data_IF_933431557611
#
_entry.id   IF_933431557611
#
_cell.length_a   1.000
_cell.length_b   1.000
_cell.length_c   1.000
_cell.angle_alpha   90.00
_cell.angle_beta   90.00
_cell.angle_gamma   90.00
#
_symmetry.space_group_name_H-M   'P 1'
#
loop_
_entity.id
_entity.type
_entity.pdbx_description
1 polymer ?
#
# COMPACT_ATOMS: atom_id res chain seq x y z
N UNK A 1 -10.70 14.03 0.93
CA UNK A 1 -10.09 13.22 0.70
C UNK A 1 -9.01 12.45 0.03
N UNK A 2 -7.58 11.93 0.47
CA UNK A 2 -6.77 12.36 -0.90
C UNK A 2 -6.47 11.39 -1.72
N UNK A 3 -7.49 11.22 -2.82
CA UNK A 3 -7.48 10.21 -3.97
C UNK A 3 -6.22 10.36 -4.14
N UNK A 4 -5.31 11.32 -4.59
CA UNK A 4 -3.98 11.75 -5.27
C UNK A 4 -3.03 10.48 -4.43
N UNK A 5 -3.20 9.90 -3.27
CA UNK A 5 -2.08 9.44 -2.94
C UNK A 5 -2.08 7.59 -3.45
N UNK A 6 -3.58 7.20 -4.05
CA UNK A 6 -3.47 5.96 -4.85
C UNK A 6 -3.04 5.90 -6.35
N UNK A 7 -1.78 5.22 -6.74
CA UNK A 7 -1.07 5.67 -7.59
C UNK A 7 -1.60 4.50 -8.42
N UNK A 8 -1.98 4.29 -9.67
CA UNK A 8 -2.34 2.72 -10.68
C UNK A 8 -1.18 2.20 -10.70
N UNK A 9 -0.99 0.61 -10.71
CA UNK A 9 0.33 -0.02 -10.58
C UNK A 9 1.12 0.30 -12.10
N UNK A 10 0.60 0.19 -12.87
CA UNK A 10 1.55 0.71 -14.25
C UNK A 10 2.24 2.20 -14.16
N UNK A 11 1.99 3.09 -13.15
CA UNK A 11 2.57 3.79 -13.29
C UNK A 11 3.66 4.35 -12.24
N UNK A 12 3.27 3.52 -11.22
CA UNK A 12 4.27 3.12 -10.02
C UNK A 12 5.75 3.13 -10.02
N UNK A 13 6.04 2.25 -11.53
CA UNK A 13 7.08 1.72 -11.55
C UNK A 13 8.10 3.46 -12.10
N UNK A 14 7.52 3.98 -12.84
CA UNK A 14 8.09 5.08 -13.30
C UNK A 14 8.20 6.28 -12.12
N UNK A 15 7.51 6.30 -11.17
CA UNK A 15 6.94 7.27 -10.52
C UNK A 15 8.45 7.08 -9.10
N UNK A 16 7.98 5.77 -8.81
CA UNK A 16 9.48 5.52 -7.56
C UNK A 16 10.95 5.17 -8.48
N UNK A 17 10.71 4.83 -10.02
CA UNK A 17 12.61 5.11 -10.24
C UNK A 17 12.66 6.42 -9.88
N UNK A 18 12.13 7.54 -10.45
CA UNK A 18 11.79 9.22 -10.34
C UNK A 18 12.46 9.41 -9.23
N UNK A 19 11.71 9.32 -8.44
CA UNK A 19 12.17 9.97 -6.67
C UNK A 19 13.15 8.92 -6.19
N UNK A 20 13.77 7.37 -6.83
CA UNK A 20 14.75 6.86 -6.43
C UNK A 20 16.36 7.85 -6.68
N UNK A 21 15.55 8.55 -8.43
CA UNK A 21 17.00 8.86 -9.09
C UNK A 21 16.99 10.30 -8.20
N UNK A 22 16.26 10.76 -7.62
CA UNK A 22 16.58 12.19 -6.65
C UNK A 22 16.74 12.39 -5.61
N UNK A 23 17.29 10.39 -5.04
CA UNK A 23 18.08 10.42 -3.70
C UNK A 23 16.94 10.41 -3.07
N UNK A 24 16.12 10.08 -3.06
CA UNK A 24 14.80 9.54 -2.10
C UNK A 24 14.87 8.11 -1.73
N UNK A 25 14.77 8.26 -0.40
CA UNK A 25 14.61 6.76 0.23
C UNK A 25 13.16 6.47 0.49
N UNK A 26 12.40 5.26 -0.42
CA UNK A 26 11.43 4.69 -0.09
C UNK A 26 11.21 3.64 0.48
N UNK A 27 10.29 3.72 1.82
CA UNK A 27 9.81 2.58 2.53
C UNK A 27 8.73 1.99 2.14
N UNK A 28 8.65 0.75 2.00
CA UNK A 28 7.47 -0.33 1.73
C UNK A 28 6.72 -1.01 2.69
N UNK A 29 5.59 -1.08 3.06
CA UNK A 29 5.01 -2.08 3.47
C UNK A 29 4.11 -2.52 2.22
N UNK A 30 4.04 -3.89 2.72
CA UNK A 30 2.94 -4.80 2.22
C UNK A 30 1.88 -5.67 2.66
N UNK A 31 0.58 -6.07 2.06
CA UNK A 31 -0.58 -6.58 2.85
C UNK A 31 -1.74 -6.70 2.18
N UNK A 32 -2.38 -7.61 3.06
CA UNK A 32 -4.14 -7.03 2.23
C UNK A 32 -4.67 -5.71 2.72
N UNK A 33 -4.14 -5.44 4.17
CA UNK A 33 -5.10 -4.28 4.98
C UNK A 33 -6.91 -4.67 4.75
N UNK A 34 -7.03 -5.84 5.05
CA UNK A 34 -8.35 -5.86 4.52
C UNK A 34 -9.29 -5.12 6.01
N UNK A 35 -9.34 -4.67 7.16
CA UNK A 35 -9.59 -3.83 8.00
C UNK A 35 -8.49 -3.28 8.78
N UNK A 36 -8.50 -2.06 8.43
CA UNK A 36 -7.27 -1.27 9.17
C UNK A 36 -7.42 -0.97 10.84
N UNK A 37 -6.97 -1.35 11.91
CA UNK A 37 -6.68 -1.32 13.03
C UNK A 37 -5.56 -0.79 13.43
N UNK A 38 -5.85 -0.23 14.83
CA UNK A 38 -4.43 0.72 15.72
C UNK A 38 -2.74 -0.01 15.50
N UNK A 39 -3.05 -1.77 15.58
CA UNK A 39 -1.76 -2.46 15.21
C UNK A 39 -1.06 -2.15 13.75
N UNK A 40 -2.04 -1.84 12.61
CA UNK A 40 -1.59 -1.51 11.65
C UNK A 40 -1.19 -0.09 11.55
N UNK A 41 -1.96 0.39 11.36
CA UNK A 41 -1.29 2.14 12.19
C UNK A 41 -0.12 2.32 12.39
N UNK A 42 0.01 2.00 14.54
CA UNK A 42 1.09 2.06 14.48
C UNK A 42 2.52 1.16 13.32
N UNK A 43 2.29 0.08 13.31
CA UNK A 43 3.49 -0.24 12.24
C UNK A 43 3.69 0.72 10.88
N UNK A 44 2.64 1.22 10.42
CA UNK A 44 2.77 2.60 9.47
C UNK A 44 3.62 3.48 9.63
N UNK A 45 3.71 3.90 10.77
CA UNK A 45 4.08 5.06 11.62
C UNK A 45 5.70 4.71 11.37
N UNK A 46 5.94 3.51 12.57
CA UNK A 46 7.00 3.38 12.83
C UNK A 46 7.64 3.20 11.61
N UNK A 47 7.16 2.78 10.18
CA UNK A 47 7.82 2.14 8.84
C UNK A 47 7.76 3.65 7.94
N UNK A 48 7.30 4.73 8.44
CA UNK A 48 7.44 6.05 7.89
C UNK A 48 8.63 6.96 8.18
N UNK A 49 8.94 6.32 9.35
CA UNK A 49 10.31 6.75 10.27
C UNK A 49 11.44 6.74 9.14
N UNK A 50 11.38 5.90 8.69
CA UNK A 50 12.97 5.07 7.81
C UNK A 50 13.18 5.51 6.43
N UNK A 51 12.48 6.34 6.04
CA UNK A 51 12.91 7.06 4.95
C UNK A 51 11.99 8.02 4.43
N UNK A 52 12.06 9.04 3.12
CA UNK A 52 11.56 10.14 2.63
C UNK A 52 9.99 9.98 2.46
N UNK A 53 9.36 8.67 2.03
CA UNK A 53 8.26 8.14 1.71
C UNK A 53 7.91 6.84 1.69
N UNK A 54 6.68 6.62 2.34
CA UNK A 54 6.14 5.20 2.51
C UNK A 54 4.89 4.95 1.85
N UNK A 55 5.32 3.48 0.79
CA UNK A 55 4.59 3.34 0.18
C UNK A 55 4.17 2.03 0.39
N UNK A 56 2.71 2.13 0.46
CA UNK A 56 1.80 0.70 0.79
C UNK A 56 0.99 0.09 -0.20
N UNK A 57 1.52 -1.29 -0.80
CA UNK A 57 1.18 -2.11 -1.17
C UNK A 57 0.56 -2.82 -1.14
N UNK A 58 -0.79 -3.11 -2.32
CA UNK A 58 -2.11 -4.01 -1.51
C UNK A 58 -2.39 -4.93 -2.56
N UNK A 59 -2.53 -6.01 -1.97
CA UNK A 59 -2.92 -7.51 -2.67
C UNK A 59 -4.36 -7.09 -3.40
N UNK A 60 -4.39 -7.39 -4.65
CA UNK A 60 -5.73 -7.20 -5.33
C UNK A 60 -6.28 -8.38 -4.34
N UNK A 61 -8.32 -8.26 -4.18
CA UNK A 61 -8.62 -9.11 -3.76
C UNK A 61 -8.99 -10.26 -4.30
N UNK A 62 -8.56 -10.79 -5.81
CA UNK A 62 -8.86 -11.83 -5.81
C UNK A 62 -7.84 -12.96 -6.09
N UNK A 63 -6.20 -12.66 -5.28
CA UNK A 63 -4.97 -12.89 -5.19
C UNK A 63 -4.96 -13.49 -3.49
N UNK A 64 -6.02 -13.04 -2.64
CA UNK A 64 -5.32 -12.49 -1.19
C UNK A 64 -6.12 -14.24 -1.04
N UNK A 65 -5.35 -15.11 -0.55
CA UNK A 65 -5.76 -16.32 0.81
C UNK A 65 -6.16 -16.16 1.94
N UNK A 66 -6.77 -15.50 2.44
CA UNK A 66 -6.89 -15.51 4.35
C UNK A 66 -7.94 -15.93 4.64
N UNK A 67 -8.77 -17.36 4.07
CA UNK A 67 -9.76 -17.47 4.66
C UNK A 67 -10.98 -17.67 3.51
N UNK A 68 -12.12 -18.32 4.06
CA UNK A 68 -12.97 -18.14 3.13
C UNK A 68 -14.10 -16.49 3.42
N UNK A 69 -14.32 -15.80 2.26
CA UNK A 69 -15.15 -14.59 2.55
C UNK A 69 -14.53 -13.20 2.65
N UNK A 70 -12.61 -13.55 2.95
CA UNK A 70 -11.86 -12.55 2.97
C UNK A 70 -10.87 -12.17 1.82
N UNK A 71 -11.02 -11.43 1.00
CA UNK A 71 -10.96 -9.77 2.03
C UNK A 71 -12.34 -9.20 1.56
N UNK A 72 -12.64 -9.04 3.17
CA UNK A 72 -14.30 -8.74 3.34
C UNK A 72 -14.49 -7.57 2.88
N UNK A 73 -13.78 -6.44 2.61
CA UNK A 73 -13.74 -5.27 2.25
C UNK A 73 -13.20 -5.52 0.75
N UNK A 74 -13.78 -4.53 -0.60
CA UNK A 74 -12.98 -4.59 -1.58
C UNK A 74 -11.98 -3.81 -1.94
N UNK A 75 -11.43 -3.41 -3.17
CA UNK A 75 -10.08 -3.35 -3.20
C UNK A 75 -9.94 -1.97 -3.04
N UNK A 76 -10.86 -0.82 -3.70
CA UNK A 76 -11.20 0.30 -3.29
C UNK A 76 -11.46 1.14 -1.77
N UNK A 77 -12.30 0.21 -1.04
CA UNK A 77 -12.48 0.25 0.47
C UNK A 77 -11.13 0.34 0.94
N UNK A 78 -9.85 -0.72 0.88
CA UNK A 78 -8.70 -0.69 1.57
C UNK A 78 -7.73 -0.06 1.08
N UNK A 79 -7.38 0.32 -0.22
CA UNK A 79 -6.58 1.09 -0.56
C UNK A 79 -6.65 2.81 -0.37
N UNK A 80 -8.65 3.17 -0.34
CA UNK A 80 -9.06 4.24 0.17
C UNK A 80 -8.66 4.82 1.75
N UNK A 81 -9.13 3.44 2.61
CA UNK A 81 -9.04 3.71 3.98
C UNK A 81 -6.93 4.08 4.33
N UNK A 82 -6.13 3.09 3.53
CA UNK A 82 -4.89 3.99 3.87
C UNK A 82 -4.19 4.91 3.10
N UNK A 83 -5.06 5.22 1.90
CA UNK A 83 -4.52 6.57 1.78
C UNK A 83 -5.36 7.64 2.46
N UNK A 84 -5.92 7.29 3.22
CA UNK A 84 -6.68 8.68 4.32
C UNK A 84 -5.58 8.86 5.58
N UNK A 85 -4.57 7.57 5.42
CA UNK A 85 -3.56 7.91 6.89
C UNK A 85 -2.28 8.61 6.39
N UNK A 86 -2.64 10.10 7.50
CA UNK A 86 -1.23 10.75 6.87
C UNK A 86 -0.06 10.70 6.81
N UNK A 87 0.50 9.31 7.49
CA UNK A 87 1.93 8.93 7.35
C UNK A 87 2.19 8.14 5.78
N UNK A 88 0.72 7.48 5.02
CA UNK A 88 1.14 6.79 3.97
C UNK A 88 1.13 8.12 2.80
N UNK A 89 1.78 7.81 2.04
CA UNK A 89 1.81 8.98 0.80
C UNK A 89 1.72 8.27 -0.46
N UNK A 90 1.71 7.11 -0.66
CA UNK A 90 1.44 6.40 -2.14
C UNK A 90 0.87 4.96 -1.08
N UNK A 91 -0.11 4.36 -2.36
CA UNK A 91 -0.88 3.32 -2.13
C UNK A 91 -0.82 2.65 -3.94
N UNK A 92 -0.66 1.75 -3.56
CA UNK A 92 -0.49 0.88 -5.33
C UNK A 92 -1.21 -0.44 -4.95
N UNK A 93 -2.11 -0.86 -5.86
CA UNK A 93 -3.06 -2.26 -5.81
C UNK A 93 -1.78 -3.19 -6.65
N UNK A 94 -1.61 -4.24 -5.96
CA UNK A 94 -0.68 -5.12 -7.03
C UNK A 94 -1.81 -6.20 -7.79
N UNK A 95 -2.04 -6.02 -9.01
CA UNK A 95 -2.81 -6.69 -9.65
C UNK A 95 -2.32 -8.93 -10.26
N UNK A 96 -1.28 -8.87 -8.98
CA UNK A 96 -0.33 -9.87 -9.49
C UNK A 96 -0.41 -10.82 -8.18
N UNK A 97 -0.88 -12.72 -8.51
CA UNK A 97 -0.33 -13.36 -7.16
C UNK A 97 0.87 -13.13 -6.84
N UNK A 98 1.40 -12.70 -5.21
CA UNK A 98 2.45 -13.22 -4.76
C UNK A 98 3.00 -14.72 -5.22
N UNK A 99 4.43 -14.77 -6.04
CA UNK A 99 4.69 -15.67 -5.62
C UNK A 99 5.35 -16.24 -4.42
N UNK A 100 5.23 -17.36 -4.33
CA UNK A 100 5.78 -17.96 -3.32
C UNK A 100 6.98 -18.05 -3.52
N UNK A 101 7.99 -16.78 -2.91
CA UNK A 101 9.42 -17.26 -2.30
C UNK A 101 9.63 -18.86 -1.50
#
# INVERSE_FOLDING_TARGET
MNEEKVIPFGQARALFARLRGEGKRLVQCHGTFDLVHPGHIVHLQDAAKLGDFLVVTVTEGKHVNKGPGRPYFNDALRTRSLAALECVDYVVLIPHALRNV
#
